data_IF_321846799275
#
_entry.id   IF_321846799275
#
_cell.length_a   1.000
_cell.length_b   1.000
_cell.length_c   1.000
_cell.angle_alpha   90.00
_cell.angle_beta   90.00
_cell.angle_gamma   90.00
#
_symmetry.space_group_name_H-M   'P 1'
#
loop_
_entity.id
_entity.type
_entity.pdbx_description
1 polymer ?
#
# COMPACT_ATOMS: atom_id res chain seq x y z
N UNK A 1 19.23 7.07 9.45
CA UNK A 1 19.52 5.87 8.38
C UNK A 1 18.09 6.28 7.94
N UNK A 2 17.89 6.12 6.50
CA UNK A 2 15.98 6.03 6.01
C UNK A 2 16.34 4.53 5.73
N UNK A 3 15.59 3.42 6.17
CA UNK A 3 15.30 2.18 6.16
C UNK A 3 14.60 2.21 4.94
N UNK A 4 15.56 1.53 3.71
CA UNK A 4 14.77 1.04 2.47
C UNK A 4 13.38 0.06 2.71
N UNK A 5 12.68 0.07 1.27
CA UNK A 5 11.02 -0.81 1.35
C UNK A 5 11.44 -1.90 1.63
N UNK A 6 12.52 -2.65 1.33
CA UNK A 6 12.73 -4.06 1.64
C UNK A 6 13.48 -4.37 2.75
N UNK A 7 14.03 -3.15 3.61
CA UNK A 7 14.58 -3.98 5.13
C UNK A 7 13.08 -3.87 5.92
N UNK A 8 12.34 -3.37 5.93
CA UNK A 8 10.96 -3.29 6.64
C UNK A 8 10.18 -4.67 6.48
N UNK A 9 10.11 -4.95 5.42
CA UNK A 9 9.11 -6.34 5.51
C UNK A 9 10.04 -7.69 6.57
N UNK A 10 11.82 -7.40 5.96
CA UNK A 10 12.36 -8.37 7.08
C UNK A 10 12.17 -8.12 8.75
N UNK A 11 12.64 -7.05 8.88
CA UNK A 11 11.92 -6.60 10.55
C UNK A 11 10.68 -6.75 11.02
N UNK A 12 9.80 -7.05 10.36
CA UNK A 12 8.41 -7.63 10.64
C UNK A 12 8.38 -9.10 10.74
N UNK A 13 8.74 -9.37 9.94
CA UNK A 13 9.05 -11.42 9.62
C UNK A 13 10.55 -11.63 11.16
N UNK A 14 11.20 -10.83 11.61
CA UNK A 14 11.79 -11.08 12.25
C UNK A 14 11.18 -10.93 13.90
N UNK A 15 9.52 -10.20 13.83
CA UNK A 15 8.96 -9.74 15.03
C UNK A 15 7.94 -10.93 15.18
N UNK A 16 7.08 -11.72 13.78
CA UNK A 16 6.23 -12.24 13.57
C UNK A 16 6.70 -13.63 13.64
N UNK A 17 7.50 -13.77 13.15
CA UNK A 17 7.89 -15.57 12.89
C UNK A 17 9.03 -15.88 14.06
N UNK A 18 10.27 -14.82 14.10
CA UNK A 18 11.29 -15.36 15.19
C UNK A 18 10.88 -15.06 16.12
N UNK A 19 9.81 -13.75 16.60
CA UNK A 19 9.31 -13.60 17.63
C UNK A 19 10.54 -12.98 18.51
N UNK A 20 11.10 -12.08 17.84
CA UNK A 20 12.17 -11.40 18.12
C UNK A 20 11.41 -10.11 18.74
N UNK A 21 12.34 -9.58 19.80
CA UNK A 21 11.19 -8.29 20.82
C UNK A 21 11.21 -7.27 20.31
N UNK A 22 10.64 -5.89 20.21
CA UNK A 22 10.52 -5.26 19.63
C UNK A 22 11.98 -4.11 19.93
N UNK A 23 11.59 -4.60 21.35
CA UNK A 23 12.89 -3.35 21.75
C UNK A 23 14.23 -3.53 21.19
N UNK A 24 14.88 -5.02 20.77
CA UNK A 24 15.86 -5.68 19.96
C UNK A 24 15.70 -5.23 18.48
N UNK A 25 14.82 -5.16 18.11
CA UNK A 25 14.82 -4.95 16.68
C UNK A 25 14.64 -3.11 16.48
N UNK A 26 13.70 -2.62 17.41
CA UNK A 26 14.30 -0.99 17.48
C UNK A 26 15.60 -0.43 17.64
N UNK A 27 16.69 -1.32 18.29
CA UNK A 27 18.01 -1.13 18.57
C UNK A 27 18.92 -1.32 17.35
N UNK A 28 18.55 -2.98 16.64
CA UNK A 28 19.05 -3.38 15.25
C UNK A 28 18.94 -2.57 14.11
N UNK A 29 17.83 -2.42 14.01
CA UNK A 29 17.68 -1.48 12.86
C UNK A 29 17.32 0.21 12.63
N UNK A 30 18.06 0.55 13.85
CA UNK A 30 17.92 1.90 14.55
C UNK A 30 16.66 2.53 13.66
N UNK A 31 15.39 1.93 14.16
CA UNK A 31 14.29 2.60 13.59
C UNK A 31 13.43 3.13 14.87
N UNK A 32 12.40 3.62 14.90
CA UNK A 32 11.68 4.24 16.18
C UNK A 32 10.63 2.99 16.40
N UNK A 33 10.14 3.09 17.63
CA UNK A 33 9.25 1.90 18.21
C UNK A 33 7.83 2.31 18.14
N UNK A 34 7.38 3.53 18.19
CA UNK A 34 5.83 3.81 17.58
C UNK A 34 5.83 3.45 15.69
N UNK A 35 6.93 3.55 15.25
CA UNK A 35 7.07 3.59 13.75
C UNK A 35 6.63 1.60 13.60
N UNK A 36 7.41 1.17 14.27
CA UNK A 36 7.68 -0.30 14.21
C UNK A 36 5.89 -1.12 14.57
N UNK A 37 5.67 -0.61 15.84
CA UNK A 37 4.14 -0.88 15.94
C UNK A 37 2.98 -0.56 14.35
N UNK A 38 2.87 0.81 14.47
CA UNK A 38 2.38 0.94 13.13
C UNK A 38 2.59 0.01 11.54
N UNK A 39 3.34 -0.47 11.21
CA UNK A 39 3.85 -0.90 10.54
C UNK A 39 3.77 -3.05 10.41
N UNK A 40 3.81 -3.13 11.55
CA UNK A 40 3.58 -4.31 12.36
C UNK A 40 2.44 -4.30 11.81
N UNK A 41 0.86 -3.66 12.54
CA UNK A 41 -0.51 -3.37 12.43
C UNK A 41 -0.28 -3.36 10.45
N UNK A 42 0.58 -2.66 10.12
CA UNK A 42 -0.21 -2.18 8.78
C UNK A 42 0.16 -3.90 7.91
N UNK A 43 1.22 -4.21 8.21
CA UNK A 43 1.51 -5.96 7.84
C UNK A 43 0.48 -6.64 7.94
N UNK A 44 0.01 -6.52 9.36
CA UNK A 44 -1.03 -7.38 9.58
C UNK A 44 -2.36 -7.54 8.81
N UNK A 45 -2.26 -6.40 8.42
CA UNK A 45 -3.88 -5.91 7.61
C UNK A 45 -4.01 -6.26 6.34
N UNK A 46 -2.66 -5.89 5.58
CA UNK A 46 -2.78 -6.04 4.14
C UNK A 46 -1.82 -6.77 3.64
N UNK A 47 -0.74 -7.50 4.38
CA UNK A 47 0.32 -8.31 4.09
C UNK A 47 1.56 -8.03 3.80
N UNK A 48 2.46 -8.53 3.26
CA UNK A 48 3.75 -7.68 2.37
C UNK A 48 3.67 -7.08 0.96
N UNK A 49 2.32 -7.66 0.81
CA UNK A 49 2.26 -6.26 -0.46
C UNK A 49 2.30 -5.26 -0.54
N UNK A 50 1.33 -4.74 0.66
CA UNK A 50 1.80 -2.94 0.77
C UNK A 50 3.57 -2.78 0.92
N UNK A 51 3.89 -3.52 1.26
CA UNK A 51 5.60 -2.91 1.77
C UNK A 51 6.70 -3.17 0.51
N UNK A 52 5.53 -4.05 -0.88
CA UNK A 52 6.58 -4.29 -2.31
C UNK A 52 6.59 -2.65 -2.95
N UNK A 53 7.29 -2.49 -4.23
CA UNK A 53 7.04 -1.28 -4.68
C UNK A 53 6.24 -2.16 -5.90
N UNK A 54 5.28 -1.02 -5.83
CA UNK A 54 3.67 -1.03 -6.63
C UNK A 54 3.93 -0.36 -8.02
N UNK A 55 3.81 -0.99 -8.96
CA UNK A 55 3.75 -0.51 -10.35
C UNK A 55 2.75 0.89 -10.38
N UNK A 56 3.71 2.06 -9.91
CA UNK A 56 3.05 3.46 -9.84
C UNK A 56 2.57 3.20 -11.65
N UNK A 57 1.71 3.27 -11.79
CA UNK A 57 0.60 3.91 -13.19
C UNK A 57 1.07 5.17 -13.24
N UNK A 58 1.93 5.75 -14.52
CA UNK A 58 2.26 7.09 -15.13
C UNK A 58 0.92 7.28 -15.57
N UNK A 59 0.17 8.21 -15.79
CA UNK A 59 -0.75 8.88 -16.11
C UNK A 59 0.41 10.12 -17.43
N UNK A 60 -0.45 9.44 -18.61
CA UNK A 60 0.31 10.51 -19.54
C UNK A 60 -0.53 11.93 -19.88
N UNK A 61 0.13 13.21 -19.96
CA UNK A 61 -0.81 14.19 -19.86
C UNK A 61 -2.08 14.36 -20.77
N UNK A 62 -1.78 13.85 -21.92
CA UNK A 62 -3.39 13.51 -22.73
C UNK A 62 -4.72 12.81 -21.92
N UNK A 63 -3.96 11.41 -21.28
CA UNK A 63 -4.77 10.66 -20.60
C UNK A 63 -5.80 11.60 -19.25
N UNK A 64 -4.55 12.53 -18.81
CA UNK A 64 -5.34 13.56 -17.61
C UNK A 64 -5.76 14.47 -18.18
N UNK A 65 -6.09 14.82 -18.94
CA UNK A 65 -6.37 16.36 -19.98
C UNK A 65 -8.01 15.39 -20.29
N UNK A 66 -7.94 14.03 -21.13
CA UNK A 66 -9.18 13.75 -20.97
C UNK A 66 -9.98 13.40 -20.10
N UNK A 67 -9.56 12.76 -18.54
CA UNK A 67 -10.32 12.58 -17.97
C UNK A 67 -10.91 14.24 -17.20
N UNK A 68 -10.33 14.63 -16.82
CA UNK A 68 -11.09 16.13 -16.74
C UNK A 68 -11.78 16.47 -17.58
N UNK A 69 -11.91 16.78 -18.87
CA UNK A 69 -12.85 16.67 -19.98
C UNK A 69 -14.05 16.20 -19.55
N UNK A 70 -13.96 14.77 -19.51
CA UNK A 70 -15.32 13.98 -19.50
C UNK A 70 -15.66 14.37 -18.08
N UNK A 71 -15.26 14.23 -17.06
CA UNK A 71 -15.75 14.64 -15.68
C UNK A 71 -16.48 16.36 -15.72
N UNK A 72 -15.54 17.11 -16.36
CA UNK A 72 -16.30 18.58 -16.44
C UNK A 72 -17.51 18.63 -17.74
N UNK A 73 -17.62 17.70 -18.47
CA UNK A 73 -18.94 17.51 -19.42
C UNK A 73 -20.23 16.85 -18.79
N UNK A 74 -19.77 16.62 -17.24
CA UNK A 74 -20.90 15.78 -16.83
C UNK A 74 -21.12 14.72 -17.27
N UNK A 75 -20.40 14.13 -18.43
CA UNK A 75 -20.41 12.91 -18.94
C UNK A 75 -20.67 11.60 -17.90
N UNK A 76 -19.53 11.66 -16.77
CA UNK A 76 -19.39 10.63 -16.21
C UNK A 76 -18.73 11.48 -14.92
N UNK A 77 -19.05 10.69 -13.90
CA UNK A 77 -18.60 11.33 -12.53
C UNK A 77 -17.18 10.97 -12.06
N UNK A 78 -16.25 11.58 -11.95
CA UNK A 78 -14.99 11.37 -11.43
C UNK A 78 -14.53 9.50 -10.56
N UNK A 79 -15.53 8.75 -10.22
CA UNK A 79 -15.54 8.01 -9.70
C UNK A 79 -15.60 7.26 -10.48
N UNK A 80 -16.50 6.62 -11.63
CA UNK A 80 -17.12 5.63 -12.46
C UNK A 80 -15.90 6.34 -13.37
N UNK A 81 -15.44 7.59 -13.87
CA UNK A 81 -14.37 7.33 -14.41
C UNK A 81 -12.71 6.48 -14.35
N UNK A 82 -12.61 6.82 -12.37
CA UNK A 82 -11.57 6.03 -11.95
C UNK A 82 -11.78 4.70 -12.26
N UNK A 83 -13.05 3.67 -11.87
CA UNK A 83 -13.23 2.75 -11.69
C UNK A 83 -12.93 2.05 -13.08
N UNK A 84 -13.49 2.98 -14.33
CA UNK A 84 -12.95 2.32 -15.71
C UNK A 84 -11.63 2.21 -15.78
N UNK A 85 -10.78 3.57 -15.44
CA UNK A 85 -9.39 2.78 -15.25
C UNK A 85 -8.96 1.89 -14.16
N UNK A 86 -9.60 1.23 -13.28
CA UNK A 86 -9.40 -0.26 -12.93
C UNK A 86 -8.83 0.47 -11.36
N UNK A 87 -9.21 2.01 -10.74
CA UNK A 87 -8.76 2.15 -9.57
C UNK A 87 -9.79 1.06 -8.65
N UNK A 88 -9.32 0.59 -7.46
CA UNK A 88 -10.21 -0.34 -6.93
C UNK A 88 -11.36 0.36 -5.82
N UNK A 89 -12.32 -0.04 -5.78
CA UNK A 89 -13.75 0.68 -5.08
C UNK A 89 -13.10 0.45 -3.66
N UNK A 90 -13.27 1.52 -2.89
CA UNK A 90 -13.40 1.14 -1.26
C UNK A 90 -14.26 0.11 -0.53
N UNK A 91 -15.17 0.32 -1.57
CA UNK A 91 -15.97 -1.06 -0.84
C UNK A 91 -15.77 -2.54 -1.92
N UNK A 92 -14.93 -2.79 -2.58
CA UNK A 92 -15.42 -3.95 -3.60
C UNK A 92 -13.85 -4.70 -2.75
N UNK A 93 -13.26 -4.71 -1.70
CA UNK A 93 -12.24 -5.62 -1.35
C UNK A 93 -13.01 -6.08 -0.15
N UNK A 94 -14.29 -6.28 0.22
CA UNK A 94 -14.63 -7.66 0.44
C UNK A 94 -14.17 -9.05 0.27
N UNK A 95 -14.19 -9.33 -0.85
CA UNK A 95 -13.75 -10.97 -0.80
C UNK A 95 -12.40 -10.53 -2.14
N UNK A 96 -11.93 -10.93 -1.85
CA UNK A 96 -10.21 -11.60 -2.51
C UNK A 96 -9.38 -12.49 -1.80
N UNK A 97 -9.97 -13.19 -0.72
CA UNK A 97 -9.14 -14.43 0.20
C UNK A 97 -10.50 -15.23 -0.24
N UNK A 98 -10.29 -15.69 -1.86
CA UNK A 98 -10.84 -17.40 -1.55
C UNK A 98 -9.60 -17.83 -2.95
N UNK A 99 -8.91 -18.89 -2.55
CA UNK A 99 -8.42 -19.67 -3.30
C UNK A 99 -7.47 -19.78 -4.78
N UNK A 100 -6.89 -19.70 -5.12
CA UNK A 100 -5.81 -21.25 -5.45
C UNK A 100 -4.42 -20.86 -5.26
#
# INVERSE_FOLDING_TARGET
MKLTMDTKPKMIKEYLDEQVPMTKLVKKYSYDLAKLKYVVKLYQMHGEKSFLEQDKRIYTREEKLEAIKIVMSNQKSARQRALEKGMPSPHDEKHKNTHK
#
